data_IF_689287695308
#
_entry.id   IF_689287695308
#
_cell.length_a   1.000
_cell.length_b   1.000
_cell.length_c   1.000
_cell.angle_alpha   90.00
_cell.angle_beta   90.00
_cell.angle_gamma   90.00
#
_symmetry.space_group_name_H-M   'P 1'
#
loop_
_entity.id
_entity.type
_entity.pdbx_description
1 polymer ?
#
# COMPACT_ATOMS: atom_id res chain seq x y z
N UNK A 1 -5.66 -7.56 -24.14
CA UNK A 1 -6.59 -6.64 -24.58
C UNK A 1 -5.37 -5.12 -25.41
N UNK A 2 -5.97 -4.16 -25.51
CA UNK A 2 -5.51 -2.88 -26.34
C UNK A 2 -5.13 -1.78 -24.93
N UNK A 3 -3.82 -1.04 -25.02
CA UNK A 3 -3.26 -0.28 -23.30
C UNK A 3 -4.44 0.84 -23.80
N UNK A 4 -5.28 0.86 -23.31
CA UNK A 4 -6.29 2.03 -23.00
C UNK A 4 -5.82 2.49 -21.49
N UNK A 5 -6.39 3.71 -21.21
CA UNK A 5 -6.47 4.51 -20.01
C UNK A 5 -7.67 3.76 -18.90
N UNK A 6 -8.91 3.51 -19.90
CA UNK A 6 -9.66 2.28 -18.68
C UNK A 6 -8.73 1.56 -18.05
N UNK A 7 -8.94 0.69 -19.08
CA UNK A 7 -8.14 -0.61 -19.18
C UNK A 7 -6.44 -0.58 -17.86
N UNK A 8 -6.16 0.22 -18.25
CA UNK A 8 -5.00 0.67 -17.15
C UNK A 8 -5.08 1.34 -15.88
N UNK A 9 -6.58 1.85 -15.84
CA UNK A 9 -7.36 2.69 -14.55
C UNK A 9 -7.98 0.73 -13.69
N UNK A 10 -8.55 -0.02 -14.32
CA UNK A 10 -8.56 -0.65 -13.86
C UNK A 10 -7.94 -2.43 -13.11
N UNK A 11 -7.21 -1.68 -14.02
CA UNK A 11 -5.72 -3.06 -13.85
C UNK A 11 -5.28 -2.54 -12.11
N UNK A 12 -4.87 -1.47 -12.25
CA UNK A 12 -4.42 -1.24 -10.75
C UNK A 12 -5.73 -0.76 -9.51
N UNK A 13 -6.94 -0.55 -9.78
CA UNK A 13 -7.89 -0.81 -9.10
C UNK A 13 -8.17 -2.59 -8.89
N UNK A 14 -8.07 -3.59 -9.72
CA UNK A 14 -8.01 -5.09 -9.44
C UNK A 14 -6.42 -5.24 -8.54
N UNK A 15 -5.56 -4.85 -8.85
CA UNK A 15 -4.50 -5.00 -8.53
C UNK A 15 -3.76 -4.78 -6.53
N UNK A 16 -4.66 -3.51 -6.05
CA UNK A 16 -4.30 -2.83 -4.91
C UNK A 16 -5.83 -3.03 -3.72
N UNK A 17 -6.65 -2.68 -4.67
CA UNK A 17 -8.03 -1.94 -4.03
C UNK A 17 -9.17 -2.91 -3.79
N UNK A 18 -8.55 -4.24 -4.51
CA UNK A 18 -9.96 -5.35 -5.05
C UNK A 18 -9.61 -6.27 -3.97
N UNK A 19 -10.65 -6.39 -2.61
CA UNK A 19 -10.81 -7.27 -1.94
C UNK A 19 -10.78 -8.80 -2.01
N UNK A 20 -11.05 -9.12 -3.13
CA UNK A 20 -10.91 -10.60 -3.54
C UNK A 20 -9.44 -11.31 -4.28
N UNK A 21 -8.35 -10.30 -4.78
CA UNK A 21 -7.36 -10.40 -5.28
C UNK A 21 -6.57 -9.65 -4.31
N UNK A 22 -6.45 -8.95 -3.26
CA UNK A 22 -5.48 -8.53 -2.69
C UNK A 22 -6.16 -8.85 -1.61
N UNK A 23 -5.66 -9.08 -0.66
CA UNK A 23 -5.87 -8.77 0.91
C UNK A 23 -4.29 -9.06 2.07
N UNK A 24 -4.24 -7.77 2.70
CA UNK A 24 -2.98 -8.02 3.59
C UNK A 24 -2.98 -8.98 4.62
N UNK A 25 -4.70 -9.69 4.41
CA UNK A 25 -4.88 -9.92 6.25
C UNK A 25 -4.58 -9.09 7.39
N UNK A 26 -5.55 -9.38 8.84
CA UNK A 26 -5.17 -8.74 10.11
C UNK A 26 -3.38 -8.51 10.33
N UNK A 27 -2.87 -9.46 10.10
CA UNK A 27 -1.62 -8.95 10.79
C UNK A 27 -0.77 -8.49 9.80
N UNK A 28 -0.60 -8.15 8.16
CA UNK A 28 -0.55 -7.30 7.35
C UNK A 28 -0.77 -5.56 7.64
N UNK A 29 -2.31 -5.95 7.82
CA UNK A 29 -2.78 -4.71 8.08
C UNK A 29 -2.13 -3.94 9.04
N UNK A 30 -2.50 -4.93 10.22
CA UNK A 30 -1.24 -4.35 11.84
C UNK A 30 0.33 -4.00 11.40
N UNK A 31 0.91 -4.53 10.92
CA UNK A 31 2.21 -4.36 10.14
C UNK A 31 2.65 -2.97 9.72
N UNK A 32 1.71 -3.16 8.47
CA UNK A 32 1.55 -1.58 7.86
C UNK A 32 0.89 -0.57 8.64
N UNK A 33 0.02 -0.21 9.44
CA UNK A 33 0.10 0.57 10.52
C UNK A 33 1.02 1.30 11.06
N UNK A 34 1.71 -0.01 11.58
CA UNK A 34 2.90 0.21 12.34
C UNK A 34 3.74 0.44 12.26
N UNK A 35 4.53 0.38 11.30
CA UNK A 35 5.30 0.80 10.00
C UNK A 35 5.44 2.48 9.59
N UNK A 36 3.86 2.51 9.53
CA UNK A 36 3.81 3.75 8.31
C UNK A 36 3.17 4.89 9.20
N UNK A 37 2.92 4.75 10.78
CA UNK A 37 2.72 5.20 12.05
C UNK A 37 1.21 5.76 10.99
N UNK A 38 0.40 4.87 10.60
CA UNK A 38 -1.18 4.53 10.01
C UNK A 38 -2.17 4.67 10.90
N UNK A 39 -3.08 5.03 10.86
CA UNK A 39 -4.38 4.76 12.28
C UNK A 39 -5.54 4.16 11.28
N UNK A 40 -5.46 3.43 10.64
CA UNK A 40 -6.56 2.74 9.90
C UNK A 40 -6.87 1.03 10.77
N UNK A 41 -8.47 0.91 10.29
CA UNK A 41 -9.24 -0.33 10.93
C UNK A 41 -8.24 -1.35 10.27
N UNK A 42 -8.39 -2.61 11.34
CA UNK A 42 -7.82 -4.04 11.17
C UNK A 42 -9.05 -4.39 9.68
N UNK A 43 -10.17 -4.34 9.65
CA UNK A 43 -11.00 -4.27 8.36
C UNK A 43 -10.72 -3.86 7.32
N UNK A 44 -9.66 -2.83 7.32
CA UNK A 44 -9.28 -2.44 6.10
C UNK A 44 -8.25 -2.91 5.39
N UNK A 45 -8.47 -4.07 5.00
CA UNK A 45 -7.45 -5.11 4.49
C UNK A 45 -6.63 -4.98 3.08
N UNK A 46 -7.28 -3.98 2.17
CA UNK A 46 -6.67 -3.36 1.07
C UNK A 46 -5.64 -2.37 1.11
N UNK A 47 -4.77 -2.04 0.57
CA UNK A 47 -4.03 -1.02 0.41
C UNK A 47 -5.25 0.34 0.24
N UNK A 48 -4.45 1.44 0.61
CA UNK A 48 -5.42 2.49 0.35
C UNK A 48 -4.37 3.87 0.03
N UNK A 49 -4.84 4.72 -0.40
CA UNK A 49 -4.28 5.80 -1.34
C UNK A 49 -2.77 6.42 -0.43
N UNK A 50 -3.71 6.78 0.51
CA UNK A 50 -2.53 7.05 1.92
C UNK A 50 -1.41 6.03 2.06
N UNK A 51 -1.90 4.74 2.01
CA UNK A 51 -0.67 3.80 2.08
C UNK A 51 0.40 3.93 1.20
N UNK A 52 -0.11 3.91 -0.12
CA UNK A 52 1.03 4.17 -1.20
C UNK A 52 1.67 4.91 -0.86
N UNK A 53 0.95 6.31 -0.92
CA UNK A 53 2.07 7.64 -0.09
C UNK A 53 3.14 7.58 0.75
N UNK A 54 2.02 7.32 2.03
CA UNK A 54 3.78 7.04 2.77
C UNK A 54 4.69 5.87 2.92
N UNK A 55 4.40 4.68 1.72
CA UNK A 55 5.66 3.96 1.28
C UNK A 55 6.15 4.54 0.45
N UNK A 56 6.07 5.72 -0.63
CA UNK A 56 7.07 6.22 -1.24
C UNK A 56 7.52 7.03 -0.65
N UNK A 57 6.89 7.78 0.55
CA UNK A 57 7.71 8.64 1.52
C UNK A 57 8.60 8.14 2.15
N UNK A 58 8.39 6.51 2.76
CA UNK A 58 9.26 6.12 3.69
C UNK A 58 10.62 5.60 2.87
N UNK A 59 10.31 5.40 1.19
CA UNK A 59 11.50 4.92 0.64
C UNK A 59 12.24 6.16 0.35
N UNK A 60 11.65 6.88 -0.16
CA UNK A 60 12.48 8.36 0.00
C UNK A 60 13.34 8.79 1.20
N UNK A 61 12.83 8.87 2.22
CA UNK A 61 13.45 9.15 3.61
C UNK A 61 14.73 8.28 3.91
N UNK A 62 14.33 6.84 3.25
CA UNK A 62 15.81 5.96 4.08
C UNK A 62 16.87 6.39 2.55
N UNK A 63 16.03 6.71 1.19
CA UNK A 63 17.55 6.66 0.11
C UNK A 63 18.04 8.27 0.75
N UNK A 64 17.19 9.86 1.67
CA UNK A 64 17.97 10.45 2.27
C UNK A 64 18.64 9.79 3.66
N UNK A 65 19.51 9.17 3.69
CA UNK A 65 19.72 8.23 5.12
C UNK A 65 18.82 8.67 6.23
N UNK A 66 17.69 8.74 6.18
CA UNK A 66 16.98 9.30 7.50
C UNK A 66 16.02 7.56 8.09
N UNK A 67 16.46 7.43 9.17
CA UNK A 67 16.20 5.80 9.49
C UNK A 67 17.02 5.09 8.88
N UNK A 68 16.58 3.23 9.67
CA UNK A 68 17.15 2.47 8.82
C UNK A 68 16.11 0.91 8.34
N UNK A 69 17.20 0.98 7.38
CA UNK A 69 16.37 -0.22 6.44
C UNK A 69 15.52 -1.56 7.88
N UNK A 70 14.86 -2.20 6.96
CA UNK A 70 14.42 -3.50 8.01
C UNK A 70 15.69 -4.64 7.50
N UNK A 71 15.51 -5.48 9.04
CA UNK A 71 16.39 -6.18 9.12
C UNK A 71 16.36 -7.50 7.96
#
# INVERSE_FOLDING_TARGET
DPPTIDNARNLVQSLFFNFRRYDLAKVGRYKLNRKLGLDLPMTQRTLTNDDLVKIVARIVELNNGKGSPDD
#
